data_IF_828150695592
#
_entry.id   IF_828150695592
#
_cell.length_a   1.000
_cell.length_b   1.000
_cell.length_c   1.000
_cell.angle_alpha   90.00
_cell.angle_beta   90.00
_cell.angle_gamma   90.00
#
_symmetry.space_group_name_H-M   'P 1'
#
loop_
_entity.id
_entity.type
_entity.pdbx_description
1 polymer ?
#
# COMPACT_ATOMS: atom_id res chain seq x y z
N UNK A 1 16.86 -9.75 -4.31
CA UNK A 1 15.91 -8.87 -5.20
C UNK A 1 16.34 -7.46 -4.58
N UNK A 2 16.51 -6.45 -5.32
CA UNK A 2 16.65 -5.01 -5.42
C UNK A 2 15.14 -4.62 -4.48
N UNK A 3 15.42 -3.52 -4.10
CA UNK A 3 14.74 -2.44 -3.16
C UNK A 3 13.37 -1.93 -4.08
N UNK A 4 13.50 -1.49 -5.14
CA UNK A 4 12.49 -1.55 -6.27
C UNK A 4 11.71 -2.55 -6.46
N UNK A 5 11.91 -3.65 -6.48
CA UNK A 5 11.08 -5.27 -6.27
C UNK A 5 10.50 -5.02 -5.50
N UNK A 6 10.87 -4.90 -4.10
CA UNK A 6 10.28 -5.24 -2.64
C UNK A 6 9.28 -4.56 -2.71
N UNK A 7 9.21 -3.22 -2.91
CA UNK A 7 8.07 -1.82 -3.23
C UNK A 7 6.99 -2.34 -4.01
N UNK A 8 7.45 -2.50 -5.29
CA UNK A 8 6.89 -2.82 -5.96
C UNK A 8 6.07 -4.21 -5.67
N UNK A 9 6.05 -5.30 -4.86
CA UNK A 9 5.53 -6.89 -4.49
C UNK A 9 4.80 -6.39 -2.95
N UNK A 10 5.02 -4.91 -2.66
CA UNK A 10 4.38 -4.77 -1.19
C UNK A 10 2.82 -4.07 -2.26
N UNK A 11 3.20 -2.81 -2.84
CA UNK A 11 1.97 -2.24 -3.24
C UNK A 11 1.25 -2.68 -3.99
N UNK A 12 1.77 -4.27 -4.21
CA UNK A 12 0.61 -4.96 -4.88
C UNK A 12 -0.07 -5.87 -4.41
N UNK A 13 0.71 -6.45 -2.80
CA UNK A 13 0.07 -6.81 -1.86
C UNK A 13 -0.79 -5.85 -1.06
N UNK A 14 -0.44 -4.92 -1.06
CA UNK A 14 -1.48 -3.75 -0.46
C UNK A 14 -3.01 -3.73 -1.30
N UNK A 15 -3.19 -3.57 -2.14
CA UNK A 15 -3.77 -3.86 -3.60
C UNK A 15 -4.74 -5.11 -3.28
N UNK A 16 -4.70 -5.86 -3.25
CA UNK A 16 -5.48 -7.22 -3.21
C UNK A 16 -5.72 -7.16 -1.51
N UNK A 17 -4.70 -6.89 -0.84
CA UNK A 17 -5.50 -6.93 0.33
C UNK A 17 -6.66 -5.96 1.07
N UNK A 18 -6.72 -4.81 0.41
CA UNK A 18 -7.74 -3.50 0.37
C UNK A 18 -8.81 -4.01 -0.67
N UNK A 19 -8.69 -4.63 -1.60
CA UNK A 19 -9.54 -5.49 -2.63
C UNK A 19 -10.28 -6.32 -1.47
N UNK A 20 -9.37 -7.22 -0.67
CA UNK A 20 -10.01 -8.38 0.30
C UNK A 20 -11.05 -7.57 1.44
N UNK A 21 -10.88 -6.71 1.66
CA UNK A 21 -11.33 -5.51 2.78
C UNK A 21 -12.16 -5.24 2.07
N UNK A 22 -12.38 -4.50 0.96
CA UNK A 22 -13.65 -3.71 0.86
C UNK A 22 -14.96 -5.34 0.11
N UNK A 23 -14.32 -6.28 -0.22
CA UNK A 23 -15.03 -7.44 -0.44
C UNK A 23 -16.10 -7.96 1.01
N UNK A 24 -15.23 -8.09 2.27
CA UNK A 24 -15.55 -7.91 3.24
C UNK A 24 -16.51 -7.68 3.75
N UNK A 25 -16.23 -6.03 3.69
CA UNK A 25 -17.86 -5.03 3.84
C UNK A 25 -18.64 -5.17 3.12
N UNK A 26 -18.92 -5.80 1.80
CA UNK A 26 -19.86 -5.66 1.41
C UNK A 26 -20.77 -7.02 1.44
N UNK A 27 -20.06 -7.79 1.81
CA UNK A 27 -20.51 -9.36 2.11
C UNK A 27 -20.83 -9.70 3.35
N UNK A 28 -22.49 -10.58 3.89
CA UNK A 28 -22.27 -10.69 5.04
C UNK A 28 -21.83 -12.30 5.92
N UNK A 29 -21.50 -11.91 7.12
CA UNK A 29 -20.53 -13.21 7.63
C UNK A 29 -21.15 -14.59 7.60
N UNK A 30 -22.20 -15.36 6.78
CA UNK A 30 -22.07 -16.42 6.68
C UNK A 30 -21.54 -16.97 5.74
N UNK A 31 -20.46 -17.08 4.84
CA UNK A 31 -20.05 -17.74 3.65
C UNK A 31 -18.12 -17.39 3.97
N UNK A 32 -17.63 -17.85 4.58
CA UNK A 32 -16.57 -18.63 4.60
C UNK A 32 -15.47 -18.72 3.17
N UNK A 33 -15.44 -17.80 2.46
CA UNK A 33 -15.37 -17.73 0.92
C UNK A 33 -13.87 -17.76 0.98
N UNK A 34 -12.76 -18.29 1.12
CA UNK A 34 -11.77 -18.53 0.88
C UNK A 34 -11.67 -17.37 0.00
N UNK A 35 -10.99 -16.05 -0.12
CA UNK A 35 -10.91 -14.93 -0.92
C UNK A 35 -9.95 -15.65 -1.93
N UNK A 36 -10.50 -15.01 -3.08
CA UNK A 36 -9.75 -15.58 -4.66
C UNK A 36 -8.35 -14.88 -4.53
N UNK A 37 -7.67 -14.13 -3.45
CA UNK A 37 -6.61 -13.52 -3.56
C UNK A 37 -5.84 -14.15 -2.38
N UNK A 38 -6.06 -15.12 -1.53
CA UNK A 38 -5.22 -15.37 -0.29
C UNK A 38 -4.35 -16.03 -0.44
N UNK A 39 -4.15 -16.92 -1.64
CA UNK A 39 -3.21 -17.91 -1.78
C UNK A 39 -1.99 -17.08 -2.59
N UNK A 40 -2.41 -15.56 -3.34
CA UNK A 40 -1.41 -14.75 -3.87
C UNK A 40 -0.91 -13.96 -2.91
N UNK A 41 -2.03 -13.48 -2.12
CA UNK A 41 -1.17 -12.69 -0.77
C UNK A 41 -0.30 -13.34 -0.31
N UNK A 42 -0.59 -14.51 0.60
CA UNK A 42 0.11 -15.22 1.39
C UNK A 42 1.57 -15.56 0.67
N UNK A 43 1.39 -15.75 -0.83
CA UNK A 43 2.92 -16.25 -1.54
C UNK A 43 3.74 -14.87 -1.53
N UNK A 44 3.00 -13.54 -2.16
CA UNK A 44 3.72 -12.68 -1.80
C UNK A 44 4.09 -12.00 -0.92
N UNK A 45 3.69 -12.34 0.58
CA UNK A 45 3.91 -11.63 1.93
C UNK A 45 4.96 -12.27 2.65
N UNK A 46 4.98 -13.55 1.90
CA UNK A 46 6.50 -14.70 2.20
C UNK A 46 7.77 -14.29 1.42
N UNK A 47 7.47 -13.88 0.27
CA UNK A 47 8.50 -13.40 -0.95
C UNK A 47 8.96 -11.75 0.09
N UNK A 48 8.19 -11.19 0.08
CA UNK A 48 8.59 -10.20 0.93
C UNK A 48 9.56 -10.08 2.29
N UNK A 49 9.01 -11.27 3.03
CA UNK A 49 9.67 -11.29 4.43
C UNK A 49 11.22 -11.69 4.24
N UNK A 50 11.56 -13.07 2.84
CA UNK A 50 12.14 -13.13 2.60
C UNK A 50 13.34 -12.18 2.23
N UNK A 51 12.40 -11.45 1.30
CA UNK A 51 13.80 -10.54 0.37
C UNK A 51 13.90 -8.99 1.17
N UNK A 52 13.08 -8.69 2.30
CA UNK A 52 13.46 -7.67 3.24
C UNK A 52 14.45 -8.21 4.42
N UNK A 53 14.50 -9.72 4.90
CA UNK A 53 15.92 -10.39 5.69
C UNK A 53 16.85 -10.34 4.95
N UNK A 54 16.57 -10.73 3.31
CA UNK A 54 18.05 -10.50 2.43
C UNK A 54 18.98 -9.64 2.67
N UNK A 55 18.33 -8.79 2.03
CA UNK A 55 18.28 -6.71 2.22
C UNK A 55 18.31 -6.74 3.50
N UNK A 56 18.12 -7.30 4.52
CA UNK A 56 18.45 -6.34 6.07
C UNK A 56 20.48 -7.18 6.16
N UNK A 57 20.19 -8.52 5.63
CA UNK A 57 21.65 -9.12 5.62
C UNK A 57 22.75 -8.15 4.72
N UNK A 58 22.15 -7.67 3.58
CA UNK A 58 23.21 -7.14 2.73
C UNK A 58 23.38 -5.85 3.16
N UNK A 59 22.65 -4.98 3.37
CA UNK A 59 22.87 -3.69 3.27
C UNK A 59 22.32 -3.12 4.80
N UNK A 60 22.54 -4.01 5.74
CA UNK A 60 21.94 -3.47 7.05
C UNK A 60 20.43 -3.02 7.38
N UNK A 61 20.10 -2.55 8.42
CA UNK A 61 19.25 -1.56 8.75
C UNK A 61 19.20 -0.60 8.20
N UNK A 62 18.99 -0.40 6.97
CA UNK A 62 18.69 1.07 6.22
C UNK A 62 17.44 1.34 7.00
N UNK A 63 16.91 3.05 6.41
CA UNK A 63 15.41 3.80 6.85
C UNK A 63 14.53 2.69 5.60
N UNK A 64 14.59 2.47 4.78
CA UNK A 64 13.87 1.67 3.62
C UNK A 64 13.84 0.02 4.15
N UNK A 65 14.49 0.01 4.56
CA UNK A 65 14.19 -2.06 5.32
C UNK A 65 13.10 -1.66 6.32
N UNK A 66 13.45 -0.95 7.52
CA UNK A 66 12.75 -0.50 8.65
C UNK A 66 11.20 0.45 8.27
N UNK A 67 10.96 0.65 6.90
CA UNK A 67 9.91 1.18 6.78
C UNK A 67 9.49 -0.39 5.98
N UNK A 68 10.17 -0.77 4.73
CA UNK A 68 9.23 -2.22 4.58
C UNK A 68 8.72 -3.47 5.37
N UNK A 69 9.32 -3.42 6.52
CA UNK A 69 9.12 -4.11 7.62
C UNK A 69 8.27 -4.05 8.90
N UNK A 70 8.14 -2.33 8.57
CA UNK A 70 7.01 -1.88 9.72
C UNK A 70 5.19 -2.28 8.58
N UNK A 71 5.56 -2.17 6.79
CA UNK A 71 4.55 -2.23 6.11
C UNK A 71 4.09 -3.36 6.15
N UNK A 72 5.10 -4.64 5.90
CA UNK A 72 4.93 -6.05 5.87
C UNK A 72 4.03 -6.49 7.76
N UNK A 73 4.50 -6.06 8.31
CA UNK A 73 3.63 -6.17 9.57
C UNK A 73 2.13 -5.37 9.82
N UNK A 74 2.04 -4.42 8.84
CA UNK A 74 0.45 -3.47 8.62
C UNK A 74 -0.15 -4.54 8.30
N UNK A 75 0.63 -5.06 6.79
CA UNK A 75 -0.40 -6.09 5.96
C UNK A 75 -0.39 -7.71 6.31
N UNK A 76 0.27 -8.01 7.12
CA UNK A 76 -0.19 -9.45 7.70
C UNK A 76 -1.02 -8.77 8.90
N UNK A 77 -1.11 -8.18 9.68
CA UNK A 77 -1.98 -7.43 10.87
C UNK A 77 -3.43 -7.55 9.73
N UNK A 78 -3.77 -7.08 8.94
CA UNK A 78 -4.78 -6.76 7.85
C UNK A 78 -5.48 -7.94 7.59
N UNK A 79 -4.51 -9.56 7.07
CA UNK A 79 -4.38 -10.71 6.95
C UNK A 79 -5.67 -11.28 8.15
N UNK A 80 -5.66 -10.95 9.61
CA UNK A 80 -5.87 -11.39 10.81
C UNK A 80 -5.08 -12.64 11.39
N UNK A 81 -6.34 -13.52 11.36
CA UNK A 81 -6.23 -14.92 12.10
C UNK A 81 -5.88 -15.99 10.84
N UNK A 82 -6.15 -15.72 9.82
CA UNK A 82 -5.60 -16.31 8.56
C UNK A 82 -3.81 -16.33 8.14
N UNK A 83 -3.36 -15.48 8.95
CA UNK A 83 -2.07 -15.48 9.13
C UNK A 83 -1.29 -16.19 9.93
N UNK A 84 -2.26 -16.89 10.94
CA UNK A 84 -1.54 -17.06 12.58
C UNK A 84 -1.32 -18.83 11.58
N UNK A 85 -2.05 -19.72 11.17
CA UNK A 85 -1.99 -21.12 10.60
C UNK A 85 -0.70 -20.95 9.62
N UNK A 86 0.20 -20.23 8.71
CA UNK A 86 0.58 -19.96 7.93
C UNK A 86 2.08 -19.99 7.96
N UNK A 87 2.64 -21.40 8.14
CA UNK A 87 4.14 -21.19 8.14
C UNK A 87 4.68 -20.15 7.68
N UNK A 88 6.10 -19.54 8.01
CA UNK A 88 7.00 -18.62 7.34
C UNK A 88 6.37 -16.85 7.56
N UNK A 89 4.96 -17.02 8.04
CA UNK A 89 4.22 -15.36 7.98
C UNK A 89 4.33 -15.43 9.93
N UNK A 90 5.79 -14.73 10.28
CA UNK A 90 5.84 -14.71 11.65
C UNK A 90 5.69 -13.17 11.59
N UNK A 91 6.04 -12.34 12.51
CA UNK A 91 5.55 -10.97 12.65
C UNK A 91 7.54 -10.73 12.64
N UNK A 92 7.84 -10.02 11.91
CA UNK A 92 9.12 -9.30 11.83
C UNK A 92 9.19 -8.13 12.74
N UNK A 93 8.67 -8.56 14.22
CA UNK A 93 8.91 -7.41 15.21
C UNK A 93 9.86 -7.63 15.94
N UNK A 94 10.92 -6.83 15.82
CA UNK A 94 12.10 -6.41 16.46
C UNK A 94 11.33 -5.93 18.03
N UNK A 95 11.55 -6.79 19.52
CA UNK A 95 12.02 -5.65 20.54
C UNK A 95 12.02 -4.52 20.82
N UNK A 96 11.77 -3.43 20.35
CA UNK A 96 12.43 -2.07 20.24
C UNK A 96 11.52 -1.71 22.00
N UNK A 97 12.54 -0.98 22.87
CA UNK A 97 12.07 -0.64 24.33
C UNK A 97 10.94 0.18 24.36
N UNK A 98 9.57 -0.20 24.38
CA UNK A 98 8.32 0.56 24.12
C UNK A 98 8.85 2.21 25.07
N UNK A 99 8.46 2.78 24.37
CA UNK A 99 8.01 4.33 25.18
C UNK A 99 7.39 4.08 26.17
N UNK A 100 7.25 4.48 27.19
CA UNK A 100 6.27 4.44 28.47
C UNK A 100 5.26 5.81 28.20
N UNK A 101 4.52 5.53 27.21
CA UNK A 101 3.43 6.42 26.96
C UNK A 101 2.52 5.61 28.26
N UNK A 102 2.56 6.41 29.19
CA UNK A 102 1.32 6.21 30.71
C UNK A 102 0.39 6.32 29.72
N UNK A 103 -0.49 5.02 29.84
CA UNK A 103 -1.90 5.01 29.70
C UNK A 103 -2.92 5.28 30.93
N UNK A 104 -2.52 6.36 31.26
CA UNK A 104 -3.84 7.01 32.41
C UNK A 104 -4.91 6.98 31.73
N UNK A 105 -5.58 5.58 32.00
CA UNK A 105 -7.51 5.35 31.62
C UNK A 105 -7.81 6.96 32.33
N UNK A 106 -8.47 7.76 31.26
CA UNK A 106 -9.25 9.06 31.28
C UNK A 106 -10.39 8.47 30.38
N UNK A 107 -11.15 7.38 31.14
CA UNK A 107 -12.44 8.05 31.00
C UNK A 107 -13.11 9.30 31.22
N UNK A 108 -12.97 9.80 29.85
CA UNK A 108 -14.10 10.84 29.87
C UNK A 108 -15.36 11.04 28.98
N UNK A 109 -16.06 10.70 29.54
CA UNK A 109 -17.52 11.06 29.31
C UNK A 109 -17.52 12.32 28.68
N UNK A 110 -18.68 12.56 28.05
CA UNK A 110 -19.65 13.76 27.38
C UNK A 110 -19.01 14.65 26.26
N UNK A 111 -19.26 14.67 24.83
CA UNK A 111 -20.02 15.41 24.23
C UNK A 111 -20.19 15.55 23.82
N UNK A 112 -21.73 14.88 22.65
CA UNK A 112 -22.27 15.10 21.09
C UNK A 112 -21.88 16.11 21.29
N UNK A 113 -21.76 16.80 19.25
CA UNK A 113 -21.87 18.24 18.92
C UNK A 113 -21.64 17.60 17.39
N UNK A 114 -22.82 18.95 16.63
CA UNK A 114 -24.14 18.49 15.91
C UNK A 114 -23.54 17.57 14.43
N UNK A 115 -24.45 17.16 13.60
CA UNK A 115 -24.82 17.27 12.02
C UNK A 115 -24.63 18.06 11.94
N UNK A 116 -24.93 18.45 10.39
CA UNK A 116 -25.39 19.76 9.83
C UNK A 116 -26.75 18.74 9.17
N UNK A 117 -28.06 19.51 9.93
CA UNK A 117 -29.57 19.07 9.29
C UNK A 117 -29.85 19.44 8.18
N UNK A 118 -29.68 18.34 6.95
CA UNK A 118 -30.35 18.50 5.72
C UNK A 118 -31.67 18.47 5.75
N UNK A 119 -32.22 19.73 5.48
CA UNK A 119 -33.65 19.85 5.50
C UNK A 119 -34.71 19.30 5.07
N UNK A 120 -35.49 18.50 5.66
CA UNK A 120 -36.19 17.67 5.30
C UNK A 120 -37.53 18.28 4.93
N UNK A 121 -38.51 18.49 4.32
CA UNK A 121 -39.97 18.82 4.05
C UNK A 121 -40.33 18.42 4.89
N UNK A 122 -41.29 18.83 5.97
CA UNK A 122 -42.11 18.83 6.72
C UNK A 122 -42.76 17.52 6.91
N UNK A 123 -42.33 17.06 8.95
CA UNK A 123 -43.47 16.24 9.80
C UNK A 123 -44.24 15.39 9.00
N UNK A 124 -44.24 14.02 9.69
CA UNK A 124 -45.36 12.69 9.89
C UNK A 124 -44.27 12.10 11.01
N UNK A 125 -45.08 12.62 12.43
CA UNK A 125 -44.19 12.22 13.87
C UNK A 125 -45.26 10.98 13.93
N UNK A 126 -44.41 9.70 13.15
CA UNK A 126 -44.94 8.38 13.85
C UNK A 126 -44.22 7.76 14.95
N UNK A 127 -44.20 8.51 15.85
CA UNK A 127 -44.10 7.67 17.28
C UNK A 127 -44.31 5.84 17.42
N UNK A 128 -43.61 4.84 16.94
CA UNK A 128 -43.95 3.75 16.94
C UNK A 128 -43.61 3.05 18.37
N UNK A 129 -45.11 2.81 18.92
CA UNK A 129 -45.40 2.40 20.27
C UNK A 129 -44.56 1.02 20.35
N UNK A 130 -43.92 0.21 21.68
CA UNK A 130 -43.81 -1.01 21.83
C UNK A 130 -45.34 -1.94 21.62
N UNK A 131 -45.63 -2.85 20.66
CA UNK A 131 -46.36 -3.55 21.04
C UNK A 131 -46.64 -4.29 22.17
N UNK A 132 -48.50 -4.45 22.31
CA UNK A 132 -48.79 -4.36 23.60
C UNK A 132 -50.18 -5.91 23.26
N UNK A 133 -50.34 -6.82 24.23
CA UNK A 133 -51.57 -7.90 23.32
C UNK A 133 -52.68 -7.11 24.20
N UNK A 134 -53.01 -5.97 24.55
CA UNK A 134 -54.18 -5.32 24.86
C UNK A 134 -54.68 -4.31 23.34
N UNK A 135 -55.92 -4.78 22.65
CA UNK A 135 -56.38 -4.16 21.90
C UNK A 135 -57.06 -2.28 21.85
N UNK A 136 -57.25 -2.10 23.49
CA UNK A 136 -57.99 -0.91 23.21
C UNK A 136 -56.75 -0.06 24.31
N UNK A 137 -55.66 -0.03 24.53
CA UNK A 137 -54.49 0.76 24.63
C UNK A 137 -53.60 1.57 23.97
N UNK A 138 -54.31 1.05 22.75
CA UNK A 138 -53.22 2.43 22.08
C UNK A 138 -53.96 3.64 21.50
N UNK A 139 -53.15 4.87 21.39
CA UNK A 139 -53.65 6.41 21.43
C UNK A 139 -54.89 6.17 20.91
N UNK A 140 -56.27 6.81 21.49
CA UNK A 140 -57.18 7.41 20.33
C UNK A 140 -57.05 8.34 19.34
N UNK A 141 -57.03 7.63 18.25
CA UNK A 141 -56.37 8.44 17.02
C UNK A 141 -57.49 8.72 16.76
N UNK A 142 -57.83 10.36 16.66
CA UNK A 142 -58.67 10.90 15.90
C UNK A 142 -58.43 10.66 14.44
N UNK A 143 -58.61 9.95 13.76
CA UNK A 143 -59.10 10.42 12.19
C UNK A 143 -58.06 10.96 11.28
N UNK A 144 -56.85 10.17 11.21
CA UNK A 144 -55.52 10.50 9.85
C UNK A 144 -56.06 9.16 9.13
N UNK A 145 -56.85 8.49 8.01
CA UNK A 145 -57.07 7.96 7.29
C UNK A 145 -55.81 7.42 6.46
N UNK A 146 -54.72 6.99 6.95
CA UNK A 146 -53.64 6.16 6.35
C UNK A 146 -54.48 5.12 5.62
N UNK A 147 -55.20 5.42 4.76
CA UNK A 147 -55.74 4.08 3.74
C UNK A 147 -54.21 2.85 3.59
N UNK A 148 -55.32 1.51 4.27
CA UNK A 148 -53.57 0.75 4.15
C UNK A 148 -52.87 0.00 2.72
N UNK A 149 -53.76 0.76 1.69
CA UNK A 149 -53.54 0.59 0.16
C UNK A 149 -52.04 1.94 -0.17
N UNK A 150 -52.42 2.98 0.43
CA UNK A 150 -51.56 4.43 0.14
C UNK A 150 -49.74 3.53 0.92
N UNK A 151 -50.23 3.20 2.46
CA UNK A 151 -48.47 2.80 2.96
C UNK A 151 -48.08 1.46 2.28
N UNK A 152 -48.99 0.08 1.79
CA UNK A 152 -48.17 -0.57 1.00
C UNK A 152 -48.10 -0.19 -0.12
N UNK A 153 -47.98 1.07 -1.13
CA UNK A 153 -47.64 1.63 -2.39
C UNK A 153 -46.69 2.28 -2.33
N UNK A 154 -46.86 3.00 -0.58
CA UNK A 154 -45.35 3.90 -0.56
C UNK A 154 -43.89 2.61 0.03
N UNK A 155 -44.56 1.73 0.63
CA UNK A 155 -43.28 0.70 0.64
C UNK A 155 -42.63 0.07 -0.44
N UNK A 156 -44.03 -0.73 -1.33
CA UNK A 156 -43.62 -0.57 -2.63
C UNK A 156 -42.69 0.13 -3.45
N UNK A 157 -42.82 1.69 -3.41
CA UNK A 157 -41.68 2.65 -3.97
C UNK A 157 -40.16 2.41 -3.36
N UNK A 158 -40.49 2.10 -2.06
CA UNK A 158 -38.98 2.09 -1.59
C UNK A 158 -38.46 1.21 -1.36
N UNK A 159 -39.11 0.02 -1.83
CA UNK A 159 -38.04 -1.21 -2.41
C UNK A 159 -37.23 -0.78 -3.60
N UNK A 160 -38.51 -0.53 -4.61
CA UNK A 160 -38.30 -0.39 -5.98
C UNK A 160 -36.95 0.63 -5.74
N UNK A 161 -36.78 1.57 -5.24
CA UNK A 161 -35.71 2.20 -5.13
C UNK A 161 -34.65 1.96 -4.31
N UNK A 162 -34.61 1.08 -3.46
CA UNK A 162 -33.76 0.13 -3.10
C UNK A 162 -33.00 -0.45 -4.07
N UNK A 163 -33.82 -1.86 -4.69
CA UNK A 163 -33.29 -1.96 -6.00
C UNK A 163 -32.66 -1.63 -7.10
N UNK A 164 -33.08 0.01 -7.48
CA UNK A 164 -32.77 0.81 -8.00
C UNK A 164 -30.77 1.20 -8.05
N UNK A 165 -31.07 1.19 -6.00
CA UNK A 165 -29.56 1.63 -5.99
C UNK A 165 -28.54 0.25 -5.40
N UNK A 166 -29.50 -0.61 -5.53
CA UNK A 166 -28.21 -2.17 -5.63
C UNK A 166 -27.91 -2.11 -6.94
N UNK A 167 -28.67 -2.25 -7.83
CA UNK A 167 -27.69 -2.06 -9.07
C UNK A 167 -27.06 -1.44 -9.32
N UNK A 168 -27.22 0.07 -9.22
CA UNK A 168 -25.83 0.49 -9.21
C UNK A 168 -24.58 0.86 -8.50
N UNK A 169 -25.21 0.09 -7.74
CA UNK A 169 -23.98 -0.31 -6.36
C UNK A 169 -23.24 -1.95 -7.29
N UNK A 170 -23.94 -2.52 -7.47
CA UNK A 170 -23.84 -3.49 -8.46
C UNK A 170 -22.91 -3.19 -9.63
N UNK A 171 -23.03 -2.14 -10.81
CA UNK A 171 -22.34 -1.91 -11.59
C UNK A 171 -21.13 -0.70 -10.99
N UNK A 172 -20.84 -0.26 -10.07
CA UNK A 172 -20.07 0.11 -9.53
C UNK A 172 -19.04 -0.48 -9.17
N UNK A 173 -19.36 -1.48 -8.54
CA UNK A 173 -18.71 -2.59 -7.84
C UNK A 173 -18.00 -4.23 -9.20
N UNK A 174 -18.67 -4.12 -9.76
CA UNK A 174 -18.30 -5.06 -11.30
C UNK A 174 -16.90 -3.66 -12.10
N UNK A 175 -17.43 -2.34 -12.21
CA UNK A 175 -16.59 -1.75 -12.83
C UNK A 175 -15.09 -1.58 -11.85
N UNK A 176 -15.50 -1.25 -10.66
CA UNK A 176 -14.36 -1.65 -9.46
C UNK A 176 -13.81 -2.48 -9.65
N UNK A 177 -13.95 -3.74 -10.20
CA UNK A 177 -13.31 -4.92 -9.89
C UNK A 177 -12.48 -5.32 -10.99
N UNK A 178 -13.27 -4.65 -12.45
CA UNK A 178 -12.34 -4.59 -13.75
C UNK A 178 -10.98 -3.53 -13.33
N UNK A 179 -11.38 -2.43 -13.20
CA UNK A 179 -10.25 -0.92 -12.49
C UNK A 179 -8.86 -2.31 -12.04
N UNK A 180 -9.44 -3.11 -10.29
CA UNK A 180 -8.58 -4.23 -10.06
C UNK A 180 -7.82 -4.24 -10.54
N UNK A 181 -8.60 -5.46 -12.00
CA UNK A 181 -7.73 -6.13 -12.60
C UNK A 181 -7.05 -5.81 -13.09
N UNK A 182 -7.14 -4.43 -14.02
CA UNK A 182 -6.51 -3.74 -14.98
C UNK A 182 -4.89 -3.27 -13.97
N UNK A 183 -4.99 -2.74 -12.61
CA UNK A 183 -3.83 -2.17 -11.53
C UNK A 183 -3.25 -3.35 -11.50
N UNK A 184 -3.94 -4.67 -11.48
CA UNK A 184 -3.03 -5.92 -10.93
C UNK A 184 -2.37 -6.24 -11.99
N UNK A 185 -2.87 -5.99 -13.54
CA UNK A 185 -1.49 -6.50 -15.01
C UNK A 185 -0.67 -5.05 -15.34
N UNK A 186 -1.06 -4.10 -14.70
CA UNK A 186 -0.34 -3.28 -15.45
C UNK A 186 0.94 -3.18 -13.80
N UNK A 187 1.10 -3.69 -12.54
CA UNK A 187 1.94 -3.99 -12.12
C UNK A 187 2.59 -5.55 -12.17
N UNK A 188 1.95 -6.41 -12.95
CA UNK A 188 2.56 -7.55 -13.56
C UNK A 188 3.61 -7.04 -14.39
N UNK A 189 3.31 -5.86 -15.62
CA UNK A 189 3.94 -5.34 -16.40
C UNK A 189 4.73 -4.54 -15.75
N UNK A 190 5.07 -3.52 -15.03
CA UNK A 190 5.83 -2.46 -14.10
C UNK A 190 6.89 -3.55 -12.96
N UNK A 191 6.31 -4.99 -12.78
CA UNK A 191 7.47 -5.81 -12.29
C UNK A 191 8.46 -6.38 -13.33
N UNK A 192 8.04 -6.38 -14.49
CA UNK A 192 8.62 -6.64 -15.48
C UNK A 192 9.72 -5.96 -16.01
N UNK A 193 9.19 -4.71 -16.23
CA UNK A 193 10.23 -3.11 -16.74
C UNK A 193 11.07 -3.07 -15.64
N UNK A 194 10.65 -3.31 -14.15
CA UNK A 194 11.49 -3.08 -13.05
C UNK A 194 13.03 -4.14 -13.11
N UNK A 195 12.49 -5.27 -13.77
CA UNK A 195 13.60 -6.10 -13.77
C UNK A 195 14.51 -6.04 -14.78
N UNK A 196 14.33 -5.30 -16.01
CA UNK A 196 15.13 -5.10 -16.83
C UNK A 196 15.73 -3.81 -16.44
N UNK A 197 14.87 -2.97 -15.89
CA UNK A 197 16.20 -1.94 -15.42
C UNK A 197 17.06 -2.24 -14.52
N UNK A 198 16.92 -3.32 -13.49
CA UNK A 198 17.69 -3.78 -12.40
C UNK A 198 18.62 -4.54 -13.15
N UNK A 199 18.83 -5.18 -14.13
CA UNK A 199 19.30 -5.67 -15.11
C UNK A 199 20.34 -4.71 -16.22
N UNK A 200 19.80 -3.85 -16.53
CA UNK A 200 20.44 -2.53 -17.45
C UNK A 200 21.38 -1.91 -16.13
N UNK A 201 20.99 -1.93 -14.51
CA UNK A 201 22.02 -0.76 -13.91
C UNK A 201 23.11 -1.70 -13.39
N UNK A 202 22.82 -3.30 -13.55
CA UNK A 202 23.93 -4.23 -12.94
C UNK A 202 25.00 -4.44 -13.96
N UNK A 203 24.97 -4.02 -15.50
CA UNK A 203 25.36 -3.62 -16.68
C UNK A 203 26.36 -1.97 -16.35
N UNK A 204 25.57 -1.53 -15.77
CA UNK A 204 25.53 -0.34 -16.05
C UNK A 204 27.37 0.13 -14.75
N UNK A 205 26.59 -0.29 -13.44
CA UNK A 205 27.58 -0.85 -12.76
C UNK A 205 28.74 -1.46 -12.60
N UNK A 206 28.62 -2.36 -13.57
CA UNK A 206 29.84 -2.81 -14.11
C UNK A 206 30.91 -2.12 -14.69
N UNK A 207 30.41 -1.14 -15.87
CA UNK A 207 31.26 -0.54 -16.90
C UNK A 207 31.13 0.63 -16.20
N UNK A 208 30.93 0.94 -14.43
CA UNK A 208 31.28 2.23 -14.46
C UNK A 208 32.72 1.88 -13.33
N UNK A 209 32.44 0.59 -12.71
CA UNK A 209 33.37 -0.31 -11.43
C UNK A 209 34.36 -0.16 -12.69
N UNK A 210 34.76 -0.30 -13.62
CA UNK A 210 35.36 -0.37 -14.93
C UNK A 210 36.08 0.49 -15.24
N UNK A 211 35.51 1.66 -15.34
CA UNK A 211 36.03 2.70 -15.90
C UNK A 211 36.81 3.63 -14.68
N UNK A 212 35.79 3.55 -13.53
CA UNK A 212 36.51 4.19 -12.23
C UNK A 212 38.09 3.30 -11.68
N UNK A 213 37.89 1.95 -11.85
CA UNK A 213 39.25 1.31 -11.72
C UNK A 213 40.52 1.93 -12.84
N UNK A 214 40.34 2.10 -14.03
CA UNK A 214 40.80 2.87 -14.99
C UNK A 214 40.99 3.89 -14.55
N UNK A 215 40.37 5.26 -14.35
CA UNK A 215 40.53 6.39 -13.46
C UNK A 215 41.87 6.55 -12.54
N UNK A 216 41.57 5.82 -11.31
CA UNK A 216 42.51 4.95 -10.71
C UNK A 216 43.15 4.67 -10.80
N UNK A 217 43.81 3.81 -11.77
CA UNK A 217 45.09 3.59 -12.76
C UNK A 217 45.50 4.66 -13.24
N UNK A 218 45.08 5.59 -13.74
CA UNK A 218 45.78 6.55 -14.33
C UNK A 218 45.74 7.99 -13.73
N UNK A 219 45.07 8.27 -12.40
CA UNK A 219 45.46 8.96 -11.67
C UNK A 219 46.79 8.66 -10.82
N UNK A 220 47.22 7.16 -10.43
CA UNK A 220 48.56 6.83 -10.33
C UNK A 220 49.36 6.89 -10.93
N UNK A 221 48.93 6.91 -12.02
CA UNK A 221 50.11 6.49 -12.85
C UNK A 221 50.43 8.31 -13.46
N UNK A 222 49.70 9.08 -13.29
CA UNK A 222 50.35 10.35 -13.30
C UNK A 222 51.22 10.85 -11.93
N UNK A 223 50.71 10.35 -10.61
CA UNK A 223 51.45 11.22 -9.63
C UNK A 223 52.70 10.49 -9.47
N UNK A 224 53.12 8.94 -9.96
CA UNK A 224 54.10 8.58 -9.94
C UNK A 224 55.12 9.03 -10.95
N UNK A 225 54.69 9.10 -12.03
CA UNK A 225 55.75 9.47 -13.17
C UNK A 225 55.69 11.20 -13.82
N UNK A 226 54.65 11.50 -13.48
CA UNK A 226 54.58 13.20 -13.57
C UNK A 226 55.95 14.09 -13.17
N UNK A 227 56.89 13.97 -12.08
CA UNK A 227 57.84 14.67 -12.03
C UNK A 227 59.14 13.97 -13.53
N UNK A 228 59.03 12.78 -13.44
CA UNK A 228 59.92 12.57 -14.68
C UNK A 228 59.88 12.91 -15.92
N UNK A 229 58.22 12.54 -16.08
CA UNK A 229 57.82 13.93 -17.65
C UNK A 229 58.06 15.03 -17.77
N UNK A 230 57.42 16.13 -16.44
CA UNK A 230 57.86 17.08 -16.47
C UNK A 230 59.13 17.84 -16.52
N UNK A 231 60.30 16.68 -16.60
CA UNK A 231 61.98 16.78 -16.13
C UNK A 231 62.08 16.70 -17.66
N UNK A 232 61.59 15.56 -18.54
CA UNK A 232 61.82 15.04 -19.36
C UNK A 232 61.58 16.07 -20.64
N UNK A 233 60.17 16.56 -20.43
CA UNK A 233 59.80 17.92 -21.18
C UNK A 233 60.67 19.00 -20.96
N UNK A 234 60.96 19.15 -19.47
CA UNK A 234 61.87 20.66 -19.79
C UNK A 234 63.44 20.75 -20.35
N UNK A 235 63.62 18.93 -20.34
CA UNK A 235 65.04 18.62 -21.44
C UNK A 235 64.73 18.83 -22.44
N UNK A 236 63.56 18.15 -22.97
CA UNK A 236 63.70 18.89 -24.82
C UNK A 236 63.01 19.64 -25.09
N UNK A 237 62.49 20.48 -24.19
CA UNK A 237 62.27 22.07 -24.55
C UNK A 237 63.69 23.06 -24.61
N UNK A 238 64.56 22.40 -24.07
CA UNK A 238 65.96 23.00 -23.81
C UNK A 238 66.30 22.41 -25.17
N UNK A 239 66.55 21.12 -25.48
CA UNK A 239 67.00 20.92 -26.78
C UNK A 239 66.59 21.67 -28.04
N UNK A 240 65.61 21.65 -27.67
CA UNK A 240 65.24 22.50 -29.23
C UNK A 240 65.72 23.68 -29.14
N UNK A 241 65.70 24.84 -28.10
CA UNK A 241 66.09 25.94 -27.86
C UNK A 241 67.51 26.13 -28.25
N UNK A 242 68.14 25.30 -27.78
CA UNK A 242 69.32 24.72 -28.06
C UNK A 242 70.21 24.99 -29.43
N UNK A 243 69.04 23.96 -30.50
CA UNK A 243 69.27 23.88 -31.91
C UNK A 243 69.07 25.13 -32.34
N UNK A 244 67.80 26.04 -32.14
CA UNK A 244 67.28 27.11 -32.72
C UNK A 244 68.19 28.32 -32.48
N UNK A 245 68.97 28.38 -31.35
CA UNK A 245 69.71 29.79 -30.99
C UNK A 245 71.22 28.97 -30.85
N UNK A 246 71.60 27.89 -31.39
CA UNK A 246 72.76 27.63 -32.09
C UNK A 246 72.80 27.28 -33.80
N UNK A 247 71.20 27.64 -34.66
CA UNK A 247 71.68 27.49 -35.88
C UNK A 247 71.55 28.90 -36.10
#
# INVERSE_FOLDING_TARGET
MSLAKLTSLSTSTLSLLLERQRLQTLSPPTSQTKSLHHDQITRNLRQLRAGVLLMEDKDGRTEAVKLLRSQYGRMRGMLGPEAEGVEGMESLQEELPAPSSNSASSSRSRSASPVPQRQQPTNVNVQFAPYKDDPEAGPSYEDEDHDPGVLLQTQKRMMDEQDAHLDNLSRSVNRQRDISLHINSELDVHTGLLEELDHDLDHTEGRLSGARKRLDKFARGIRGNGSTATIAILILVLLILIIVFKT
#
